data_IF_975952119386
#
_entry.id   IF_975952119386
#
_cell.length_a   1.000
_cell.length_b   1.000
_cell.length_c   1.000
_cell.angle_alpha   90.00
_cell.angle_beta   90.00
_cell.angle_gamma   90.00
#
_symmetry.space_group_name_H-M   'P 1'
#
loop_
_entity.id
_entity.type
_entity.pdbx_description
1 polymer ?
#
# COMPACT_ATOMS: atom_id res chain seq x y z
N UNK A 1 7.14 6.76 -9.72
CA UNK A 1 8.33 6.11 -10.16
C UNK A 1 7.78 4.49 -9.84
N UNK A 2 7.67 3.84 -8.95
CA UNK A 2 7.65 2.73 -9.04
C UNK A 2 6.69 1.98 -9.86
N UNK A 3 5.10 2.69 -10.45
CA UNK A 3 4.74 2.18 -11.69
C UNK A 3 5.49 2.19 -13.04
N UNK A 4 6.60 3.12 -13.18
CA UNK A 4 7.30 3.43 -13.96
C UNK A 4 8.01 1.96 -13.80
N UNK A 5 8.80 1.78 -13.19
CA UNK A 5 9.36 0.54 -12.81
C UNK A 5 9.36 -0.74 -13.36
N UNK A 6 7.72 -0.99 -12.71
CA UNK A 6 6.97 -2.42 -13.19
C UNK A 6 6.96 -2.45 -13.88
N UNK A 7 6.50 -1.32 -15.12
CA UNK A 7 6.05 -1.67 -16.70
C UNK A 7 7.50 -1.78 -17.46
N UNK A 8 8.66 -1.21 -16.79
CA UNK A 8 9.82 -1.67 -17.47
C UNK A 8 10.09 -2.70 -17.14
N UNK A 9 10.16 -3.59 -15.87
CA UNK A 9 10.48 -4.61 -15.63
C UNK A 9 9.40 -5.97 -16.44
N UNK A 10 8.04 -5.64 -16.74
CA UNK A 10 7.65 -6.61 -17.37
C UNK A 10 7.77 -6.59 -19.16
N UNK A 11 8.09 -5.27 -19.33
CA UNK A 11 8.95 -4.86 -20.61
C UNK A 11 9.66 -5.84 -21.03
N UNK A 12 11.15 -5.94 -19.84
CA UNK A 12 12.15 -6.56 -20.10
C UNK A 12 11.88 -8.13 -19.91
N UNK A 13 10.65 -8.70 -19.56
CA UNK A 13 10.92 -9.89 -19.23
C UNK A 13 9.39 -10.53 -19.84
N UNK A 14 9.32 -9.13 -20.85
CA UNK A 14 7.79 -9.81 -22.02
C UNK A 14 7.90 -11.31 -22.86
N UNK A 15 9.23 -11.26 -23.43
CA UNK A 15 9.46 -12.55 -24.02
C UNK A 15 9.30 -14.00 -23.47
N UNK A 16 9.66 -13.64 -21.70
CA UNK A 16 10.24 -14.58 -20.84
C UNK A 16 8.21 -15.41 -21.00
N UNK A 17 7.81 -14.29 -20.60
CA UNK A 17 6.00 -14.62 -20.58
C UNK A 17 5.73 -15.42 -21.05
N UNK A 18 4.81 -16.37 -20.69
CA UNK A 18 3.76 -17.07 -21.67
C UNK A 18 2.26 -16.26 -21.63
N UNK A 19 2.04 -16.58 -23.15
CA UNK A 19 1.24 -15.74 -23.53
C UNK A 19 -0.27 -15.71 -22.86
N UNK A 20 -0.48 -17.04 -21.98
CA UNK A 20 -1.62 -17.12 -21.29
C UNK A 20 -1.04 -18.07 -19.99
N UNK A 21 -1.55 -17.74 -18.64
CA UNK A 21 -1.07 -17.86 -17.72
C UNK A 21 -1.96 -18.48 -16.48
N UNK A 22 -1.77 -19.98 -16.30
CA UNK A 22 -3.64 -20.56 -15.82
C UNK A 22 -2.61 -20.27 -13.76
N UNK A 23 -3.84 -19.53 -13.30
CA UNK A 23 -4.20 -19.06 -11.97
C UNK A 23 -4.64 -20.15 -11.33
N UNK A 24 -5.26 -20.92 -11.97
CA UNK A 24 -6.06 -22.40 -11.19
C UNK A 24 -5.81 -23.58 -11.97
N UNK A 25 -5.30 -24.53 -11.67
CA UNK A 25 -5.32 -25.72 -12.07
C UNK A 25 -6.28 -26.54 -12.16
N UNK A 26 -6.61 -27.07 -13.54
CA UNK A 26 -7.93 -27.87 -13.61
C UNK A 26 -7.70 -28.91 -12.49
N UNK A 27 -9.56 -29.10 -12.12
CA UNK A 27 -9.66 -30.67 -11.08
C UNK A 27 -10.29 -31.16 -12.01
N UNK A 28 -10.54 -32.70 -11.38
CA UNK A 28 -11.67 -33.20 -11.99
C UNK A 28 -12.66 -32.89 -11.98
N UNK A 29 -13.41 -31.87 -11.26
CA UNK A 29 -14.62 -31.24 -11.41
C UNK A 29 -14.66 -30.01 -12.12
N UNK A 30 -13.54 -29.76 -12.49
CA UNK A 30 -13.14 -27.70 -13.03
C UNK A 30 -12.61 -27.90 -13.69
N UNK A 31 -12.49 -26.75 -15.07
CA UNK A 31 -11.66 -26.63 -16.09
C UNK A 31 -10.90 -25.56 -15.18
N UNK A 32 -9.79 -25.34 -15.96
CA UNK A 32 -8.63 -24.79 -15.64
C UNK A 32 -8.88 -22.92 -15.69
N UNK A 33 -8.30 -22.19 -15.43
CA UNK A 33 -8.92 -20.72 -15.23
C UNK A 33 -7.10 -20.06 -15.28
N UNK A 34 -7.22 -19.73 -17.07
CA UNK A 34 -6.66 -19.01 -18.00
C UNK A 34 -6.88 -17.41 -17.40
N UNK A 35 -5.59 -16.55 -18.07
CA UNK A 35 -5.69 -15.24 -17.91
C UNK A 35 -4.87 -15.06 -18.72
N UNK A 36 -4.76 -14.19 -20.07
CA UNK A 36 -3.85 -12.92 -20.76
C UNK A 36 -2.77 -12.42 -19.60
N UNK A 37 -1.36 -12.71 -20.60
CA UNK A 37 -0.06 -12.06 -19.80
C UNK A 37 -0.85 -10.43 -20.06
N UNK A 38 -1.25 -9.97 -20.33
CA UNK A 38 -2.02 -8.48 -20.51
C UNK A 38 -2.59 -8.11 -18.88
N UNK A 39 -3.18 -9.17 -18.31
CA UNK A 39 -3.82 -9.27 -17.30
C UNK A 39 -2.66 -9.32 -15.91
N UNK A 40 -2.13 -10.09 -16.15
CA UNK A 40 -0.86 -10.40 -14.75
C UNK A 40 -0.12 -9.01 -14.85
N UNK A 41 0.56 -8.95 -15.73
CA UNK A 41 1.37 -7.67 -16.32
C UNK A 41 0.62 -6.43 -15.51
N UNK A 42 -0.56 -6.11 -15.96
CA UNK A 42 -1.45 -4.65 -15.72
C UNK A 42 -2.10 -4.52 -14.71
N UNK A 43 -2.21 -5.85 -13.29
CA UNK A 43 -3.30 -5.92 -12.49
C UNK A 43 -2.25 -5.54 -11.18
N UNK A 44 -1.09 -5.78 -10.83
CA UNK A 44 -0.58 -4.94 -10.09
C UNK A 44 -0.61 -3.63 -9.62
N UNK A 45 0.19 -2.84 -11.19
CA UNK A 45 0.38 -1.55 -11.15
C UNK A 45 -1.02 -1.04 -11.57
N UNK A 46 -2.50 -1.31 -12.18
CA UNK A 46 -3.38 -1.17 -11.50
C UNK A 46 -3.70 -1.04 -10.36
N UNK A 47 -3.27 -2.09 -9.92
CA UNK A 47 -3.62 -1.90 -7.88
C UNK A 47 -3.13 -0.89 -7.28
N UNK A 48 -1.67 -0.76 -7.47
CA UNK A 48 -1.04 0.56 -6.94
C UNK A 48 -1.30 1.99 -7.04
N UNK A 49 -2.08 2.17 -8.52
CA UNK A 49 -2.47 3.38 -8.81
C UNK A 49 -3.62 3.58 -8.04
N UNK A 50 -4.82 2.74 -7.77
CA UNK A 50 -6.05 2.75 -7.66
C UNK A 50 -5.53 2.81 -5.91
N UNK A 51 -5.03 2.71 -5.41
CA UNK A 51 -4.83 2.51 -3.60
C UNK A 51 -4.36 3.78 -3.65
N UNK A 52 -3.34 4.33 -4.55
CA UNK A 52 -2.59 5.87 -4.46
C UNK A 52 -3.60 6.51 -4.42
N UNK A 53 -4.66 6.93 -6.05
CA UNK A 53 -5.62 7.35 -5.93
C UNK A 53 -6.63 7.57 -4.65
N UNK A 54 -6.96 6.38 -4.22
CA UNK A 54 -7.96 6.51 -3.11
C UNK A 54 -6.99 7.23 -1.93
N UNK A 55 -6.07 6.80 -1.54
CA UNK A 55 -4.66 7.64 -0.15
C UNK A 55 -5.27 8.77 -0.77
N UNK A 56 -4.83 9.20 -1.63
CA UNK A 56 -4.51 11.19 -1.80
C UNK A 56 -6.01 11.54 -1.90
N UNK A 57 -7.03 10.76 -2.58
CA UNK A 57 -8.47 10.95 -2.95
C UNK A 57 -9.37 11.34 -1.76
N UNK A 58 -8.68 10.33 -0.63
CA UNK A 58 -9.25 10.84 1.19
C UNK A 58 -8.80 12.15 1.39
N UNK A 59 -7.87 12.79 0.97
CA UNK A 59 -7.72 14.45 1.82
C UNK A 59 -8.88 15.29 1.35
N UNK A 60 -9.39 15.45 0.50
CA UNK A 60 -10.39 16.61 0.04
C UNK A 60 -11.88 15.91 1.29
N UNK A 61 -11.94 14.85 1.72
CA UNK A 61 -12.69 14.17 2.11
C UNK A 61 -12.66 14.56 3.44
N UNK A 62 -11.56 14.57 4.33
CA UNK A 62 -10.86 14.78 5.21
C UNK A 62 -11.52 15.90 6.03
N UNK A 63 -10.48 16.66 5.22
CA UNK A 63 -10.83 18.44 5.06
C UNK A 63 -12.44 19.02 4.97
N UNK A 64 -13.15 18.07 4.16
CA UNK A 64 -14.63 18.59 4.51
C UNK A 64 -15.38 18.14 6.15
N UNK A 65 -14.98 16.85 6.17
CA UNK A 65 -15.14 16.41 7.49
C UNK A 65 -14.99 17.46 8.88
N UNK A 66 -13.51 17.96 8.54
CA UNK A 66 -13.14 19.15 9.68
C UNK A 66 -13.54 20.05 9.55
N UNK A 67 -13.86 20.67 8.44
CA UNK A 67 -14.72 22.19 8.24
C UNK A 67 -16.10 21.82 8.66
N UNK A 68 -16.61 20.26 8.58
CA UNK A 68 -17.98 20.62 8.71
C UNK A 68 -18.21 20.20 10.30
N UNK A 69 -16.88 19.49 11.41
CA UNK A 69 -17.47 19.34 12.39
C UNK A 69 -16.52 20.56 13.40
N UNK A 70 -15.72 21.54 12.66
CA UNK A 70 -15.34 22.84 12.99
C UNK A 70 -16.50 23.69 13.01
N UNK A 71 -17.47 23.71 12.33
CA UNK A 71 -18.86 24.27 12.05
C UNK A 71 -19.78 24.35 13.40
N UNK A 72 -19.11 23.06 13.51
CA UNK A 72 -20.28 22.16 15.07
C UNK A 72 -19.01 22.87 16.33
N UNK A 73 -18.44 23.57 16.17
CA UNK A 73 -17.90 23.70 17.42
C UNK A 73 -16.56 22.50 17.93
N UNK A 74 -16.86 21.68 17.51
CA UNK A 74 -15.96 20.69 17.67
C UNK A 74 -14.38 20.83 17.69
N UNK A 75 -13.43 20.33 18.41
CA UNK A 75 -12.08 20.83 17.99
C UNK A 75 -11.54 19.88 17.03
N UNK A 76 -11.38 20.14 15.72
CA UNK A 76 -10.86 19.15 14.55
C UNK A 76 -9.33 19.38 14.95
N UNK A 77 -8.50 18.20 15.06
CA UNK A 77 -7.00 18.31 15.68
C UNK A 77 -6.31 18.93 14.29
N UNK A 78 -5.35 20.21 15.16
CA UNK A 78 -4.22 20.51 13.95
C UNK A 78 -2.97 19.82 13.69
N UNK A 79 -3.00 18.83 12.96
CA UNK A 79 -1.99 18.04 12.22
C UNK A 79 -1.74 17.65 10.74
N UNK A 80 -1.37 18.77 10.46
CA UNK A 80 -1.61 18.58 8.56
C UNK A 80 -0.29 18.17 8.64
N UNK A 81 0.84 18.32 9.04
CA UNK A 81 2.09 18.12 8.98
C UNK A 81 2.54 16.68 9.02
N UNK A 82 2.26 16.76 9.96
CA UNK A 82 2.22 15.08 10.72
C UNK A 82 1.72 13.89 10.03
N UNK A 83 0.59 14.26 10.04
CA UNK A 83 -0.90 13.73 9.04
C UNK A 83 -0.23 13.04 7.33
N UNK A 84 0.98 13.94 6.83
CA UNK A 84 1.26 14.01 5.66
C UNK A 84 2.54 13.21 5.37
N UNK A 85 3.00 13.51 6.68
CA UNK A 85 4.78 12.41 6.82
C UNK A 85 3.98 10.77 6.86
N UNK A 86 2.90 10.89 7.66
CA UNK A 86 2.61 9.27 8.07
C UNK A 86 2.35 8.59 6.45
N UNK A 87 0.99 9.70 6.03
CA UNK A 87 0.91 8.96 4.43
C UNK A 87 1.94 8.91 3.82
N UNK A 88 3.17 9.99 3.58
CA UNK A 88 3.98 9.78 3.13
C UNK A 88 5.05 8.08 3.19
N UNK A 89 5.19 7.92 4.28
CA UNK A 89 5.04 6.88 5.07
C UNK A 89 4.50 5.79 4.50
N UNK A 90 3.41 5.74 4.86
CA UNK A 90 2.29 4.44 4.26
C UNK A 90 2.82 4.29 2.79
N UNK A 91 2.92 5.40 1.99
CA UNK A 91 2.74 5.74 0.17
C UNK A 91 3.76 5.05 -0.14
N UNK A 92 4.91 5.08 0.59
CA UNK A 92 6.46 5.03 0.08
C UNK A 92 6.24 3.08 0.82
N UNK A 93 6.03 2.72 1.77
CA UNK A 93 5.85 1.11 2.31
C UNK A 93 5.11 0.73 0.81
N UNK A 94 3.78 1.16 0.52
CA UNK A 94 2.77 0.63 -0.04
C UNK A 94 3.74 0.20 -1.26
N UNK A 95 4.22 1.47 -2.13
CA UNK A 95 4.55 1.55 -2.92
C UNK A 95 6.01 0.58 -3.16
N UNK A 96 6.83 0.18 -2.05
CA UNK A 96 7.51 -1.41 -2.38
C UNK A 96 7.01 -2.22 -2.23
N UNK A 97 5.88 -2.22 -1.84
CA UNK A 97 4.97 -3.89 -1.40
C UNK A 97 4.30 -4.49 -2.93
N UNK A 98 3.71 -3.59 -3.38
CA UNK A 98 3.63 -3.46 -4.32
C UNK A 98 4.81 -3.74 -5.48
N UNK A 99 5.84 -3.49 -5.66
CA UNK A 99 6.97 -3.29 -6.32
C UNK A 99 7.46 -4.42 -6.07
N UNK A 100 7.58 -4.88 -5.01
CA UNK A 100 8.49 -6.36 -4.72
C UNK A 100 7.72 -7.58 -5.71
N UNK A 101 5.96 -7.24 -4.55
CA UNK A 101 5.16 -8.39 -5.28
C UNK A 101 4.55 -8.34 -7.05
N UNK A 102 5.30 -7.39 -7.66
CA UNK A 102 5.22 -7.18 -9.50
C UNK A 102 5.91 -7.95 -9.82
N UNK A 103 7.50 -7.75 -9.00
CA UNK A 103 9.02 -8.15 -9.72
C UNK A 103 8.41 -9.99 -9.50
N UNK A 104 8.17 -10.20 -7.92
CA UNK A 104 7.87 -12.13 -7.52
C UNK A 104 7.17 -12.59 -8.54
N UNK A 105 5.77 -11.50 -9.33
CA UNK A 105 4.84 -12.70 -9.47
C UNK A 105 5.68 -12.63 -11.30
N UNK A 106 6.67 -11.32 -11.91
CA UNK A 106 6.69 -11.66 -12.88
C UNK A 106 7.94 -13.04 -13.12
N UNK A 107 8.73 -13.16 -12.14
CA UNK A 107 10.02 -13.48 -11.96
C UNK A 107 9.40 -15.22 -11.84
N UNK A 108 8.17 -15.44 -11.18
CA UNK A 108 7.73 -17.05 -10.83
C UNK A 108 7.28 -17.28 -12.41
N UNK A 109 6.66 -16.63 -12.98
CA UNK A 109 5.84 -16.79 -14.30
C UNK A 109 6.86 -17.11 -15.27
N UNK A 110 7.92 -16.44 -15.21
CA UNK A 110 8.89 -16.14 -15.89
C UNK A 110 9.93 -17.57 -15.66
N UNK A 111 9.66 -18.63 -14.45
CA UNK A 111 10.05 -19.89 -14.58
C UNK A 111 11.50 -19.76 -14.12
N UNK A 112 11.63 -18.29 -12.92
CA UNK A 112 12.77 -18.49 -12.22
C UNK A 112 12.81 -18.93 -10.82
N UNK A 113 13.33 -19.92 -10.16
CA UNK A 113 13.55 -20.06 -9.19
C UNK A 113 13.56 -19.66 -8.18
N UNK A 114 12.70 -18.88 -7.26
CA UNK A 114 12.49 -17.64 -6.51
C UNK A 114 11.77 -18.33 -5.52
N UNK A 115 12.46 -17.41 -4.06
CA UNK A 115 12.31 -18.13 -2.96
C UNK A 115 11.02 -17.31 -2.25
N UNK A 116 9.12 -17.27 -3.23
CA UNK A 116 8.09 -16.17 -3.14
C UNK A 116 7.99 -16.41 -1.69
N UNK A 117 8.10 -17.78 -1.22
CA UNK A 117 7.14 -17.34 0.27
C UNK A 117 7.73 -16.52 1.06
N UNK A 118 9.26 -16.75 1.55
CA UNK A 118 10.11 -15.64 2.25
C UNK A 118 10.35 -14.47 1.78
N UNK A 119 10.01 -13.96 0.84
CA UNK A 119 10.37 -12.94 0.62
C UNK A 119 8.02 -12.09 0.18
N UNK A 120 7.68 -13.10 0.36
CA UNK A 120 6.14 -12.45 0.35
C UNK A 120 5.91 -12.16 2.39
N UNK A 121 6.77 -13.47 3.20
CA UNK A 121 6.52 -13.07 4.62
C UNK A 121 7.46 -11.72 4.76
N UNK A 122 8.20 -11.79 4.31
CA UNK A 122 9.32 -10.46 4.18
C UNK A 122 8.87 -8.96 4.09
N UNK A 123 7.77 -8.93 3.00
CA UNK A 123 6.87 -7.34 2.68
C UNK A 123 5.90 -7.71 3.45
N UNK A 124 5.42 -8.80 3.98
CA UNK A 124 4.22 -8.45 4.88
C UNK A 124 4.52 -7.86 6.86
N UNK A 125 6.04 -8.37 6.98
CA UNK A 125 6.74 -7.99 8.43
C UNK A 125 6.69 -6.60 8.06
N UNK A 126 7.38 -6.58 6.59
CA UNK A 126 7.52 -4.99 6.52
C UNK A 126 6.53 -3.82 7.01
N UNK A 127 5.59 -4.40 5.95
CA UNK A 127 4.13 -3.45 5.92
C UNK A 127 3.84 -3.13 7.73
N UNK A 128 3.83 -4.31 8.53
CA UNK A 128 3.22 -4.56 9.53
C UNK A 128 3.96 -3.64 10.78
N UNK A 129 5.21 -4.07 10.39
CA UNK A 129 6.26 -3.25 11.10
C UNK A 129 6.29 -1.62 10.86
N UNK A 130 6.00 -1.29 9.95
CA UNK A 130 5.69 -0.01 9.49
C UNK A 130 4.68 0.44 10.13
N UNK A 131 3.38 0.01 10.37
CA UNK A 131 1.83 0.37 10.81
C UNK A 131 2.32 0.60 12.14
N UNK A 132 2.89 -0.12 12.87
CA UNK A 132 3.39 -0.49 14.19
C UNK A 132 3.79 0.48 14.99
N UNK A 133 5.54 0.68 13.82
CA UNK A 133 6.10 2.10 14.66
C UNK A 133 4.64 3.76 14.13
N UNK A 134 3.82 3.51 13.07
CA UNK A 134 3.32 4.79 12.89
C UNK A 134 2.48 5.42 14.22
N UNK A 135 1.59 3.81 14.60
CA UNK A 135 0.74 3.48 15.76
C UNK A 135 0.97 3.85 16.94
N UNK A 136 2.28 3.30 17.11
CA UNK A 136 3.41 3.68 18.37
C UNK A 136 3.58 5.44 18.60
N UNK A 137 3.96 6.04 17.36
CA UNK A 137 4.87 7.21 17.53
C UNK A 137 2.96 7.91 17.34
N UNK A 138 1.97 8.11 16.98
CA UNK A 138 0.54 8.80 17.34
C UNK A 138 0.53 8.37 18.81
N UNK A 139 0.38 7.38 19.08
CA UNK A 139 -0.18 7.47 20.35
C UNK A 139 0.71 8.07 21.59
N UNK A 140 2.09 8.01 21.52
CA UNK A 140 3.32 8.73 22.23
C UNK A 140 3.63 10.16 21.99
N UNK A 141 2.23 10.81 21.05
CA UNK A 141 2.51 12.06 20.35
C UNK A 141 1.06 12.80 21.33
N UNK A 142 0.17 11.89 21.32
CA UNK A 142 -1.10 12.03 21.85
C UNK A 142 -1.06 12.03 23.83
N UNK A 143 -0.54 11.67 23.99
CA UNK A 143 0.00 11.36 25.75
C UNK A 143 0.60 12.32 26.27
N UNK A 144 1.56 12.95 25.37
CA UNK A 144 2.29 14.24 25.76
C UNK A 144 1.53 15.34 25.39
N UNK A 145 0.38 15.64 24.54
CA UNK A 145 -0.39 16.28 24.29
C UNK A 145 -1.42 16.67 25.57
N UNK A 146 -2.16 15.96 25.92
CA UNK A 146 -2.94 15.68 26.99
C UNK A 146 -2.31 16.24 28.10
N UNK A 147 -0.87 15.21 28.54
CA UNK A 147 -0.11 16.04 29.70
C UNK A 147 0.71 17.18 29.81
N UNK A 148 0.36 17.84 28.70
CA UNK A 148 0.97 19.58 28.65
C UNK A 148 -0.70 20.40 28.64
N UNK A 149 -1.80 20.03 28.51
CA UNK A 149 -3.16 20.82 28.69
C UNK A 149 -3.30 20.72 29.81
N UNK A 150 -3.37 19.13 30.76
CA UNK A 150 -3.46 19.69 32.36
C UNK A 150 -2.49 20.08 32.68
N UNK A 151 -1.67 20.65 32.87
CA UNK A 151 -0.54 21.31 33.59
C UNK A 151 -0.78 22.61 32.98
N UNK A 152 -1.65 22.94 32.38
CA UNK A 152 -1.46 24.24 31.64
C UNK A 152 -3.32 25.19 32.31
N UNK A 153 -3.67 23.88 33.08
CA UNK A 153 -5.53 24.01 33.00
C UNK A 153 -5.38 24.32 35.04
N UNK A 154 -4.43 23.61 35.11
CA UNK A 154 -4.20 23.71 36.67
C UNK A 154 -3.31 24.78 37.52
N UNK A 155 -2.83 26.13 36.84
CA UNK A 155 -2.46 27.51 37.10
C UNK A 155 -3.58 28.31 36.76
#
# INVERSE_FOLDING_TARGET
MSVVAMLGIAWAAWDLLPEVVTTREATVDRTATEVSRWVVVGAVPAAAVLCTVLMVGARPFDRFIVRFLGRLGLPAGDGDRDRVRDLNAVLITLALFFFVTHCVIIAYEAGAEFPVVPVALALVGAVVATLGVLLRDRLVRDTVVLARAIRRSGR
#
